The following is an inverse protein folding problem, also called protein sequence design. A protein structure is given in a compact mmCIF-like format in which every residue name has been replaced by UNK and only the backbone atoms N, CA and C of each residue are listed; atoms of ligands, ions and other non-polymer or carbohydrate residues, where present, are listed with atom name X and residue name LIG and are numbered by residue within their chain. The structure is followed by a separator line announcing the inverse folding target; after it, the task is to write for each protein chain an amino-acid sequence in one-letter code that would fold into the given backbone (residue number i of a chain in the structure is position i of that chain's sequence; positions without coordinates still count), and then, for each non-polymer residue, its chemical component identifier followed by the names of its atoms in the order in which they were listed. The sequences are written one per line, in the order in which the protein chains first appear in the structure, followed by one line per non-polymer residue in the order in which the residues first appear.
data_IF_600519258818
#
_entry.id   IF_600519258818
#
_cell.length_a   1.000
_cell.length_b   1.000
_cell.length_c   1.000
_cell.angle_alpha   90.00
_cell.angle_beta   90.00
_cell.angle_gamma   90.00
#
_symmetry.space_group_name_H-M   'P 1'
#
loop_
_entity.id
_entity.type
_entity.pdbx_description
1 polymer ?
#
# COMPACT_ATOMS: atom_id res chain seq x y z
N UNK A 1 9.17 -10.86 -18.44
CA UNK A 1 8.31 -10.94 -19.05
C UNK A 1 6.52 -10.38 -18.72
N UNK A 2 5.80 -10.17 -19.77
CA UNK A 2 4.52 -9.35 -19.58
C UNK A 2 3.28 -10.30 -19.25
N UNK A 3 2.62 -9.88 -18.33
CA UNK A 3 1.25 -10.44 -18.18
C UNK A 3 0.14 -9.32 -17.79
N UNK A 4 -1.45 -9.37 -18.77
CA UNK A 4 -2.15 -8.57 -18.61
C UNK A 4 -3.17 -9.25 -18.29
N UNK A 5 -3.60 -8.60 -17.21
CA UNK A 5 -5.48 -8.87 -16.86
C UNK A 5 -6.07 -7.27 -16.60
N UNK A 6 -7.27 -8.32 -17.33
CA UNK A 6 -8.60 -7.20 -17.43
C UNK A 6 -9.36 -7.61 -16.26
N UNK A 7 -10.86 -6.97 -15.71
CA UNK A 7 -11.73 -7.30 -15.04
C UNK A 7 -12.75 -8.05 -15.99
N UNK A 8 -12.88 -7.42 -17.34
CA UNK A 8 -14.03 -7.84 -18.40
C UNK A 8 -12.85 -8.86 -19.87
N UNK A 9 -11.81 -8.98 -19.60
CA UNK A 9 -11.16 -9.96 -20.19
C UNK A 9 -11.00 -9.40 -21.75
N UNK A 10 -11.92 -8.26 -21.89
CA UNK A 10 -10.84 -7.38 -22.88
C UNK A 10 -9.56 -6.95 -23.54
N UNK A 11 -8.37 -7.42 -22.53
CA UNK A 11 -7.32 -7.63 -23.41
C UNK A 11 -6.60 -8.48 -22.27
N UNK A 12 -6.26 -9.82 -22.51
CA UNK A 12 -5.21 -10.82 -21.78
C UNK A 12 -5.92 -11.49 -21.10
N UNK A 13 -5.57 -11.63 -20.12
CA UNK A 13 -6.23 -12.76 -19.27
C UNK A 13 -7.60 -12.11 -18.41
N UNK A 14 -8.63 -12.57 -18.51
CA UNK A 14 -9.59 -12.15 -16.90
C UNK A 14 -9.59 -11.97 -16.10
N UNK A 15 -9.26 -11.45 -15.21
CA UNK A 15 -9.23 -11.83 -13.77
C UNK A 15 -8.66 -10.40 -13.44
N UNK A 16 -8.27 -10.29 -11.87
CA UNK A 16 -7.66 -9.29 -11.20
C UNK A 16 -5.93 -9.03 -11.30
N UNK A 17 -5.33 -8.34 -10.98
CA UNK A 17 -3.97 -8.38 -11.18
C UNK A 17 -3.04 -8.97 -10.54
N UNK A 18 -3.79 -9.00 -9.30
CA UNK A 18 -3.72 -9.67 -8.27
C UNK A 18 -3.30 -11.15 -8.06
N UNK A 19 -4.64 -11.48 -9.34
CA UNK A 19 -4.81 -13.26 -9.24
C UNK A 19 -3.63 -14.36 -9.61
N UNK A 20 -2.41 -13.76 -9.87
CA UNK A 20 -1.36 -14.49 -10.76
C UNK A 20 -0.11 -14.49 -9.41
N UNK A 21 -0.29 -13.77 -8.75
CA UNK A 21 0.73 -12.77 -7.56
C UNK A 21 0.89 -14.40 -6.56
N UNK A 22 0.54 -14.94 -6.21
CA UNK A 22 0.61 -16.28 -5.37
C UNK A 22 1.31 -17.36 -6.25
N UNK A 23 1.35 -17.56 -6.98
CA UNK A 23 1.79 -18.48 -8.03
C UNK A 23 3.17 -17.59 -8.46
N UNK A 24 4.10 -16.86 -8.45
CA UNK A 24 5.16 -16.19 -8.38
C UNK A 24 5.71 -15.81 -7.28
N UNK A 25 5.41 -15.44 -6.28
CA UNK A 25 5.88 -15.58 -4.96
C UNK A 25 7.23 -16.21 -4.58
N UNK A 26 7.39 -17.76 -4.89
CA UNK A 26 8.45 -18.21 -4.88
C UNK A 26 9.88 -17.97 -5.42
N UNK A 27 9.33 -17.12 -6.67
CA UNK A 27 10.76 -16.81 -7.18
C UNK A 27 10.79 -15.39 -7.22
N UNK A 28 10.30 -14.71 -6.11
CA UNK A 28 9.93 -13.04 -6.24
C UNK A 28 10.73 -12.49 -4.71
N UNK A 29 12.13 -12.02 -5.09
CA UNK A 29 12.53 -10.88 -3.78
C UNK A 29 11.67 -9.84 -3.14
N UNK A 30 10.77 -9.30 -3.90
CA UNK A 30 10.53 -7.72 -3.88
C UNK A 30 9.67 -7.57 -4.58
N UNK A 31 8.77 -6.80 -4.33
CA UNK A 31 7.41 -6.32 -5.07
C UNK A 31 7.26 -5.37 -4.89
N UNK A 32 7.32 -3.90 -6.45
CA UNK A 32 6.56 -2.85 -6.62
C UNK A 32 5.38 -3.21 -7.13
N UNK A 33 4.74 -2.04 -6.21
CA UNK A 33 3.27 -1.78 -6.77
C UNK A 33 2.80 -0.23 -6.75
N UNK A 34 1.82 -0.22 -7.66
CA UNK A 34 1.36 0.76 -7.95
C UNK A 34 0.35 1.02 -8.35
N UNK A 35 -1.10 1.54 -8.06
CA UNK A 35 -2.20 1.78 -8.06
C UNK A 35 -3.46 1.58 -7.07
N UNK A 36 -5.29 1.62 -7.44
CA UNK A 36 -5.31 1.78 -6.21
C UNK A 36 -5.16 1.24 -5.22
N UNK A 37 -5.72 1.64 -3.79
CA UNK A 37 -5.16 1.37 -2.09
C UNK A 37 -5.74 -0.01 -2.04
N UNK A 38 -7.04 -0.09 -2.35
CA UNK A 38 -7.47 -1.45 -2.71
C UNK A 38 -7.02 -2.82 -3.10
N UNK A 39 -6.18 -2.67 -4.35
CA UNK A 39 -4.78 -3.44 -4.75
C UNK A 39 -3.85 -3.13 -4.37
N UNK A 40 -3.04 -1.95 -3.83
CA UNK A 40 -2.12 -2.53 -2.91
C UNK A 40 -2.48 -2.73 -1.38
N UNK A 41 -3.15 -2.71 -0.92
CA UNK A 41 -3.74 -3.60 0.14
C UNK A 41 -3.93 -5.09 0.07
N UNK A 42 -4.11 -5.62 -0.76
CA UNK A 42 -4.00 -6.89 -1.30
C UNK A 42 -2.79 -7.47 -2.03
N UNK A 43 -2.24 -6.83 -2.48
CA UNK A 43 -0.77 -7.29 -2.51
C UNK A 43 0.45 -7.42 -1.72
N UNK A 44 -0.01 -6.24 -0.54
CA UNK A 44 0.80 -5.83 0.26
C UNK A 44 0.81 -7.13 1.55
N UNK A 45 -0.71 -7.75 1.75
CA UNK A 45 -1.36 -8.61 2.64
C UNK A 45 -0.78 -10.23 1.86
N UNK A 46 -0.64 -10.61 0.11
CA UNK A 46 -0.02 -11.27 -0.15
C UNK A 46 1.39 -11.57 -0.16
N UNK A 47 2.18 -10.63 -0.02
CA UNK A 47 3.49 -10.42 0.07
C UNK A 47 3.95 -11.04 1.58
N UNK A 48 3.13 -10.36 2.39
CA UNK A 48 3.60 -10.82 3.99
C UNK A 48 3.41 -12.18 3.78
N UNK A 49 2.38 -13.02 3.11
CA UNK A 49 2.60 -14.40 3.79
C UNK A 49 3.99 -15.00 3.30
N UNK A 50 4.89 -14.58 2.65
CA UNK A 50 5.99 -15.22 2.24
C UNK A 50 7.17 -14.05 3.01
N UNK A 51 7.00 -13.65 3.82
CA UNK A 51 7.93 -12.08 4.30
C UNK A 51 8.66 -11.22 2.89
N UNK A 52 7.82 -11.12 1.84
CA UNK A 52 8.57 -10.53 0.95
C UNK A 52 8.40 -9.38 0.81
N UNK A 53 9.29 -8.31 0.93
CA UNK A 53 9.33 -7.05 0.92
C UNK A 53 8.60 -6.08 -0.45
N UNK A 54 7.42 -5.42 -0.56
CA UNK A 54 6.83 -4.69 -1.38
C UNK A 54 6.52 -3.49 -0.76
N UNK A 55 6.77 -2.58 -1.91
CA UNK A 55 7.24 -1.55 -1.61
C UNK A 55 5.49 -0.54 -2.62
N UNK A 56 5.29 -0.09 -2.29
CA UNK A 56 3.38 0.21 -2.57
C UNK A 56 3.89 1.90 -2.45
N UNK A 57 3.84 2.30 -4.22
CA UNK A 57 3.18 3.64 -4.32
C UNK A 57 2.07 4.06 -4.63
N UNK A 58 1.43 4.92 -3.51
CA UNK A 58 -0.02 5.54 -2.67
C UNK A 58 0.04 6.40 -3.30
N UNK A 59 -1.26 6.19 -3.65
CA UNK A 59 -2.24 7.06 -4.56
C UNK A 59 -3.64 8.01 -3.60
N UNK A 60 -2.76 8.23 -2.75
CA UNK A 60 -3.88 9.16 -1.85
C UNK A 60 -4.29 10.86 -1.98
N UNK A 61 -5.83 10.99 -1.93
CA UNK A 61 -6.05 12.49 -2.03
C UNK A 61 -5.43 13.26 -1.50
N UNK A 62 -4.99 14.32 -2.52
CA UNK A 62 -3.55 15.47 -2.49
C UNK A 62 -4.73 16.98 -2.90
N UNK A 63 -4.33 17.73 -2.11
CA UNK A 63 -4.45 19.23 -2.11
C UNK A 63 -3.71 19.83 -1.92
N UNK A 64 -2.82 20.25 -1.20
CA UNK A 64 -1.01 21.06 -1.10
C UNK A 64 -0.31 20.63 -1.90
N UNK A 65 0.27 19.43 -1.90
CA UNK A 65 1.14 18.57 -2.13
C UNK A 65 2.61 18.97 -1.26
N UNK A 66 2.32 20.49 -0.67
CA UNK A 66 3.98 20.29 0.35
C UNK A 66 3.77 19.67 1.81
N UNK A 67 2.62 19.22 2.26
CA UNK A 67 2.71 19.18 3.74
C UNK A 67 2.27 19.34 4.44
N UNK A 68 1.17 20.60 4.19
CA UNK A 68 0.64 21.37 5.01
C UNK A 68 -1.15 21.01 5.36
N UNK A 69 -1.74 20.77 4.16
CA UNK A 69 -3.47 20.46 4.59
C UNK A 69 -3.89 19.43 5.23
N UNK A 70 -2.60 18.47 5.47
CA UNK A 70 -2.99 16.52 6.39
C UNK A 70 -4.46 16.12 5.44
N UNK A 71 -4.55 16.22 4.03
CA UNK A 71 -5.38 15.77 3.06
C UNK A 71 -4.69 14.17 3.18
N UNK A 72 -3.45 13.89 2.61
CA UNK A 72 -2.91 12.84 1.87
C UNK A 72 -2.05 12.14 3.19
N UNK A 73 -2.89 11.73 4.21
CA UNK A 73 -2.09 11.11 5.71
C UNK A 73 -2.37 9.89 5.50
N UNK A 74 -1.88 9.00 6.02
CA UNK A 74 -1.90 7.64 6.11
C UNK A 74 -1.33 7.31 7.39
N UNK A 75 -1.69 6.14 8.06
CA UNK A 75 -1.16 5.56 9.02
C UNK A 75 -0.26 4.48 9.16
N UNK A 76 0.89 4.67 9.26
CA UNK A 76 2.23 3.68 8.99
C UNK A 76 2.88 3.76 10.50
N UNK A 77 3.67 2.56 10.38
CA UNK A 77 4.43 2.12 11.97
C UNK A 77 5.56 2.31 11.24
N UNK A 78 6.30 3.14 12.71
CA UNK A 78 7.43 3.24 12.06
C UNK A 78 8.60 2.36 13.06
N UNK A 79 9.42 2.52 13.38
CA UNK A 79 10.98 1.81 13.17
C UNK A 79 10.81 0.91 14.34
N UNK A 80 10.22 1.92 15.22
CA UNK A 80 10.18 1.38 16.70
C UNK A 80 8.88 1.24 17.09
N UNK A 81 7.47 0.51 16.31
CA UNK A 81 6.76 -0.04 15.84
C UNK A 81 5.23 1.10 16.19
N UNK A 82 5.98 2.37 16.62
CA UNK A 82 4.72 3.12 16.87
C UNK A 82 4.02 3.59 15.51
N UNK A 83 2.55 3.62 15.47
CA UNK A 83 1.60 4.23 14.43
C UNK A 83 2.01 5.77 14.75
N UNK A 84 2.35 5.86 13.20
CA UNK A 84 2.02 7.75 13.30
C UNK A 84 0.86 7.81 11.55
N UNK A 85 0.14 9.09 12.06
CA UNK A 85 -0.32 9.71 10.64
C UNK A 85 1.08 10.37 9.58
N UNK A 86 1.34 9.86 8.50
CA UNK A 86 2.53 10.15 7.60
C UNK A 86 1.49 10.62 6.79
N UNK A 87 2.33 11.92 5.77
CA UNK A 87 1.95 12.56 4.28
C UNK A 87 2.41 11.67 3.43
N UNK A 88 1.83 11.32 2.63
CA UNK A 88 2.01 10.54 1.01
C UNK A 88 3.08 11.42 0.64
N UNK A 89 2.25 12.71 0.22
CA UNK A 89 2.69 14.21 -0.53
C UNK A 89 4.45 14.55 -0.04
N UNK A 90 5.04 13.82 0.95
CA UNK A 90 6.13 15.12 1.69
C UNK A 90 7.13 13.53 2.34
N UNK A 91 6.66 12.19 2.68
CA UNK A 91 7.49 11.28 3.10
C UNK A 91 7.35 10.18 2.42
N UNK A 92 6.05 10.37 1.08
CA UNK A 92 6.08 8.98 0.39
C UNK A 92 6.61 9.20 -0.97
N UNK A 93 5.55 8.76 -1.99
CA UNK A 93 4.41 8.45 -2.11
C UNK A 93 4.73 6.81 -1.92
N UNK A 94 6.17 6.79 -1.95
CA UNK A 94 6.17 5.21 -1.62
C UNK A 94 6.76 4.46 0.00
N UNK A 95 5.73 3.31 0.12
CA UNK A 95 5.82 3.11 1.86
C UNK A 95 6.20 1.58 1.44
N UNK A 96 6.58 1.24 2.65
CA UNK A 96 6.76 -0.61 2.48
C UNK A 96 5.05 -0.94 3.13
N UNK A 97 4.53 -1.87 2.21
CA UNK A 97 3.36 -1.83 2.78
C UNK A 97 3.31 -3.26 3.40
N UNK A 98 3.96 -3.67 4.26
CA UNK A 98 3.62 -4.43 5.70
C UNK A 98 3.65 -3.11 6.76
N UNK A 99 4.01 -2.15 6.65
CA UNK A 99 3.94 -0.68 7.52
C UNK A 99 2.85 0.28 7.52
N UNK A 100 2.26 -0.09 6.35
CA UNK A 100 1.00 0.51 6.32
C UNK A 100 -0.50 0.00 6.99
N UNK A 101 -1.02 0.28 7.74
CA UNK A 101 -2.26 0.05 8.18
C UNK A 101 -3.25 0.14 7.21
N UNK A 102 -3.41 -0.46 6.56
CA UNK A 102 -4.48 -0.20 5.10
C UNK A 102 -5.87 -0.58 5.49
N UNK A 103 -6.61 -1.24 6.73
CA UNK A 103 -7.68 -1.22 7.43
C UNK A 103 -8.13 0.09 8.06
N UNK A 104 -7.11 0.68 8.33
CA UNK A 104 -7.25 1.89 9.00
C UNK A 104 -6.73 3.48 8.57
N UNK A 105 -6.86 3.36 6.98
CA UNK A 105 -6.85 4.61 6.19
C UNK A 105 -7.96 4.78 6.16
N UNK A 106 -8.14 6.75 6.37
CA UNK A 106 -9.12 7.75 6.81
C UNK A 106 -9.41 7.95 8.16
N UNK A 107 -9.05 7.50 9.16
CA UNK A 107 -9.62 7.34 10.69
C UNK A 107 -7.50 7.38 11.44
N UNK A 108 -7.45 7.80 12.07
CA UNK A 108 -6.59 7.46 13.60
C UNK A 108 -6.75 6.81 14.31
N UNK A 109 -5.87 5.51 14.13
CA UNK A 109 -6.25 4.54 14.93
C UNK A 109 -5.42 4.78 16.48
N UNK A 110 -6.29 3.47 17.43
CA UNK A 110 -5.64 3.63 18.80
C UNK A 110 -4.10 3.32 18.51
N UNK A 111 -3.70 4.12 19.96
CA UNK A 111 -2.41 4.19 20.10
C UNK A 111 -1.28 5.01 19.40
N UNK A 112 -1.95 5.44 18.09
CA UNK A 112 -0.86 6.46 16.94
C UNK A 112 -0.32 7.25 17.91
N UNK A 113 0.90 8.05 17.58
CA UNK A 113 1.52 8.83 18.18
C UNK A 113 0.90 10.15 17.97
N UNK A 114 0.75 11.20 19.43
CA UNK A 114 -0.16 12.56 19.02
C UNK A 114 -1.67 12.01 19.17
N UNK A 115 -1.94 11.21 19.17
CA UNK A 115 -3.44 10.58 18.72
C UNK A 115 -4.33 10.48 20.01
N UNK A 116 -5.62 10.56 20.53
CA UNK A 116 -6.70 9.99 21.44
C UNK A 116 -5.94 8.78 22.03
N UNK A 117 -6.12 8.64 23.47
CA UNK A 117 -5.69 7.89 24.35
C UNK A 117 -6.67 6.78 24.34
#
# INVERSE_FOLDING_TARGET
SLSIFTEDGSMGTQGRVTDPIQGLLDNTDIIYACGPMGMLKAISKIAATKEIPCQSAVEESMACGIGICMTCVLPVIGDDGVTRMVRSCTEGPIFEGSKVRWDEIGRVPPGTYGGPK
#
